data_IF_146974631894
#
_entry.id   IF_146974631894
#
_cell.length_a   1.000
_cell.length_b   1.000
_cell.length_c   1.000
_cell.angle_alpha   90.00
_cell.angle_beta   90.00
_cell.angle_gamma   90.00
#
_symmetry.space_group_name_H-M   'P 1'
#
loop_
_entity.id
_entity.type
_entity.pdbx_description
1 polymer ?
#
# COMPACT_ATOMS: atom_id res chain seq x y z
N UNK A 1 -12.83 24.60 -4.10
CA UNK A 1 -11.94 23.79 -4.30
C UNK A 1 -11.06 23.66 -5.86
N UNK A 2 -10.19 23.97 -6.53
CA UNK A 2 -10.19 23.42 -7.83
C UNK A 2 -9.96 21.96 -7.75
N UNK A 3 -10.86 21.01 -8.93
CA UNK A 3 -10.90 19.78 -9.24
C UNK A 3 -9.36 18.85 -9.35
N UNK A 4 -8.25 19.83 -9.40
CA UNK A 4 -6.96 19.30 -9.64
C UNK A 4 -6.48 19.54 -8.29
N UNK A 5 -7.05 19.88 -6.61
CA UNK A 5 -6.46 19.77 -5.88
C UNK A 5 -7.11 18.87 -5.59
N UNK A 6 -8.42 18.50 -5.32
CA UNK A 6 -9.56 17.44 -4.95
C UNK A 6 -8.74 16.55 -5.16
N UNK A 7 -8.25 16.07 -6.60
CA UNK A 7 -7.47 14.57 -6.83
C UNK A 7 -6.03 14.64 -6.19
N UNK A 8 -5.48 15.45 -6.14
CA UNK A 8 -4.11 15.14 -5.80
C UNK A 8 -4.25 15.02 -3.99
N UNK A 9 -5.60 15.47 -2.93
CA UNK A 9 -5.45 15.31 -1.66
C UNK A 9 -6.03 14.17 -1.71
N UNK A 10 -7.22 13.02 -2.61
CA UNK A 10 -7.83 11.83 -3.12
C UNK A 10 -6.54 10.86 -2.90
N UNK A 11 -6.03 10.97 -3.98
CA UNK A 11 -4.39 10.48 -4.47
C UNK A 11 -3.82 9.97 -3.08
N UNK A 12 -3.25 11.11 -2.60
CA UNK A 12 -2.26 11.01 -1.20
C UNK A 12 -3.06 10.31 0.07
N UNK A 13 -4.10 10.71 0.38
CA UNK A 13 -5.12 9.83 1.09
C UNK A 13 -5.42 8.49 1.14
N UNK A 14 -6.05 8.05 -0.25
CA UNK A 14 -5.49 6.73 -0.53
C UNK A 14 -4.56 5.62 -0.37
N UNK A 15 -3.37 6.68 -0.99
CA UNK A 15 -2.03 6.14 -0.57
C UNK A 15 -1.29 5.86 0.90
N UNK A 16 -1.91 6.68 2.31
CA UNK A 16 -1.67 6.44 3.38
C UNK A 16 -2.20 5.66 4.01
N UNK A 17 -4.06 5.66 3.94
CA UNK A 17 -4.46 4.61 3.99
C UNK A 17 -4.82 3.28 3.95
N UNK A 18 -3.70 3.12 2.59
CA UNK A 18 -3.74 1.79 1.80
C UNK A 18 -2.56 1.13 2.41
N UNK A 19 -1.80 2.12 2.64
CA UNK A 19 -0.28 1.44 2.79
C UNK A 19 -0.13 1.08 4.60
N UNK A 20 -1.00 1.73 5.37
CA UNK A 20 -1.15 1.33 6.97
C UNK A 20 -1.90 0.27 6.95
N UNK A 21 -3.16 -0.15 6.07
CA UNK A 21 -3.89 -1.44 6.39
C UNK A 21 -2.81 -2.35 5.41
N UNK A 22 -2.08 -1.79 4.41
CA UNK A 22 -0.97 -3.27 4.01
C UNK A 22 0.17 -3.65 5.12
N UNK A 23 0.52 -2.85 5.77
CA UNK A 23 1.46 -3.09 6.45
C UNK A 23 1.08 -3.57 7.73
N UNK A 24 -0.25 -3.00 8.39
CA UNK A 24 -0.64 -4.02 9.47
C UNK A 24 -0.96 -5.23 8.92
N UNK A 25 -1.82 -5.25 8.15
CA UNK A 25 -1.99 -6.78 7.60
C UNK A 25 -1.09 -7.58 6.94
N UNK A 26 0.24 -7.17 6.56
CA UNK A 26 1.65 -7.65 6.19
C UNK A 26 2.39 -8.10 7.90
N UNK A 27 2.08 -7.59 8.75
CA UNK A 27 2.89 -7.77 10.32
C UNK A 27 1.71 -8.93 10.48
N UNK A 28 0.45 -8.94 10.60
CA UNK A 28 -0.57 -10.16 11.14
C UNK A 28 0.10 -11.22 10.28
N UNK A 29 -0.04 -11.27 9.02
CA UNK A 29 0.84 -12.57 8.20
C UNK A 29 2.14 -13.39 8.42
N UNK A 30 3.18 -11.47 8.60
CA UNK A 30 4.46 -12.00 9.63
C UNK A 30 4.32 -12.94 10.55
N UNK A 31 3.52 -12.42 11.70
CA UNK A 31 3.89 -13.46 12.83
C UNK A 31 2.99 -14.50 12.79
N UNK A 32 2.31 -15.12 11.63
CA UNK A 32 1.22 -15.93 11.37
C UNK A 32 2.44 -17.44 11.57
N UNK A 33 1.62 -18.04 12.24
CA UNK A 33 2.82 -19.50 12.97
C UNK A 33 2.62 -20.16 11.29
N UNK A 34 3.56 -21.02 11.05
CA UNK A 34 4.05 -22.02 10.00
C UNK A 34 3.97 -23.50 10.37
N UNK A 35 3.35 -24.34 9.66
CA UNK A 35 2.95 -25.36 10.07
C UNK A 35 1.35 -25.82 8.94
N UNK A 36 1.57 -27.51 9.02
CA UNK A 36 -0.19 -28.00 9.25
C UNK A 36 -1.37 -28.02 9.45
N UNK A 37 -1.17 -27.10 10.18
CA UNK A 37 -2.00 -26.79 11.15
C UNK A 37 -2.58 -25.14 11.38
N UNK A 38 -1.96 -24.49 11.10
CA UNK A 38 -1.56 -22.95 10.31
C UNK A 38 -2.90 -22.58 9.95
N UNK A 39 -3.29 -22.64 9.42
CA UNK A 39 -4.77 -22.73 8.27
C UNK A 39 -5.75 -22.54 8.80
N UNK A 40 -5.57 -23.41 10.07
CA UNK A 40 -7.00 -23.26 10.95
C UNK A 40 -7.12 -22.76 11.96
N UNK A 41 -5.93 -21.78 11.88
CA UNK A 41 -5.92 -20.53 13.07
C UNK A 41 -6.49 -19.34 12.70
N UNK A 42 -7.73 -19.19 13.13
CA UNK A 42 -8.62 -17.79 13.30
C UNK A 42 -8.02 -16.73 14.52
N UNK A 43 -7.81 -15.29 13.51
CA UNK A 43 -7.46 -14.38 14.32
C UNK A 43 -8.17 -13.17 14.07
N UNK A 44 -8.60 -12.38 14.73
CA UNK A 44 -9.63 -11.79 14.78
C UNK A 44 -11.22 -12.28 14.19
N UNK A 45 -10.94 -13.51 14.50
CA UNK A 45 -12.75 -14.31 13.54
C UNK A 45 -12.04 -14.64 11.82
N UNK A 46 -11.17 -14.35 11.48
CA UNK A 46 -10.76 -14.39 10.38
C UNK A 46 -9.48 -15.61 10.41
N UNK A 47 -9.36 -16.68 8.80
CA UNK A 47 -8.40 -17.77 8.99
C UNK A 47 -7.55 -16.52 8.19
N UNK A 48 -6.40 -18.05 7.93
CA UNK A 48 -5.34 -17.34 7.28
C UNK A 48 -5.46 -16.69 5.94
N UNK A 49 -6.31 -17.55 5.41
CA UNK A 49 -6.41 -17.25 3.47
C UNK A 49 -6.79 -15.97 3.65
N UNK A 50 -8.17 -15.19 4.65
CA UNK A 50 -8.89 -13.92 4.71
C UNK A 50 -7.43 -12.68 4.62
N UNK A 51 -6.76 -12.67 5.64
CA UNK A 51 -6.00 -12.03 5.65
C UNK A 51 -4.87 -11.86 4.44
N UNK A 52 -4.38 -13.02 3.74
CA UNK A 52 -3.76 -13.04 2.53
C UNK A 52 -4.06 -12.30 1.64
N UNK A 53 -5.65 -12.66 1.17
CA UNK A 53 -6.10 -12.06 0.18
C UNK A 53 -6.44 -10.55 0.11
N UNK A 54 -6.67 -10.04 1.20
CA UNK A 54 -6.92 -8.62 1.67
C UNK A 54 -5.55 -8.12 1.69
N UNK A 55 -4.32 -8.43 2.45
CA UNK A 55 -3.09 -7.81 2.15
C UNK A 55 -2.37 -7.87 0.65
N UNK A 56 -2.67 -9.05 -0.28
CA UNK A 56 -2.51 -8.97 -1.24
C UNK A 56 -3.21 -8.10 -2.29
N UNK A 57 -4.81 -7.60 -2.36
CA UNK A 57 -5.44 -7.20 -3.11
C UNK A 57 -5.15 -5.52 -2.68
N UNK A 58 -4.71 -4.84 -1.00
CA UNK A 58 -4.77 -3.77 -0.65
C UNK A 58 -3.12 -3.64 -1.58
N UNK A 59 -1.72 -4.54 -1.15
CA UNK A 59 -1.14 -4.29 -1.71
C UNK A 59 -0.93 -3.69 -3.23
N UNK A 60 -1.54 -4.54 -4.30
CA UNK A 60 -1.67 -4.24 -5.95
C UNK A 60 -2.66 -3.28 -5.56
N UNK A 61 -3.62 -2.25 -5.31
CA UNK A 61 -4.07 -0.90 -5.13
C UNK A 61 -2.74 0.07 -4.76
N UNK A 62 -2.36 0.04 -3.56
CA UNK A 62 -1.47 0.93 -3.71
C UNK A 62 -0.56 1.06 -4.37
N UNK A 63 0.11 -0.24 -5.20
CA UNK A 63 1.34 -0.27 -5.77
C UNK A 63 0.76 0.21 -7.29
N UNK A 64 -0.55 0.18 -7.69
CA UNK A 64 -1.53 1.44 -8.40
C UNK A 64 -1.42 2.94 -7.98
N UNK A 65 -1.59 2.97 -7.43
CA UNK A 65 -1.77 4.34 -6.68
C UNK A 65 -0.63 5.05 -6.40
N UNK A 66 0.91 4.65 -6.12
CA UNK A 66 1.77 4.87 -6.26
C UNK A 66 2.50 5.49 -7.89
N UNK A 67 1.94 4.35 -8.83
CA UNK A 67 2.14 4.61 -9.92
C UNK A 67 1.74 5.87 -10.51
N UNK A 68 -0.20 5.89 -9.90
CA UNK A 68 -0.53 7.64 -10.27
C UNK A 68 -0.38 8.68 -9.51
N UNK A 69 0.63 8.23 -8.29
CA UNK A 69 1.12 9.13 -7.53
C UNK A 69 2.09 9.65 -8.14
N UNK A 70 3.28 9.17 -8.95
CA UNK A 70 4.73 9.54 -9.36
C UNK A 70 4.12 9.89 -10.83
N UNK A 71 3.39 9.36 -11.66
CA UNK A 71 2.85 10.15 -12.68
C UNK A 71 2.31 11.64 -12.89
N UNK A 72 1.37 11.86 -11.61
CA UNK A 72 0.90 13.19 -10.98
C UNK A 72 1.95 14.26 -10.94
N UNK A 73 3.01 13.69 -10.09
CA UNK A 73 4.24 14.76 -9.64
C UNK A 73 5.39 13.90 -10.21
N UNK A 74 5.10 13.89 -11.78
CA UNK A 74 6.69 14.44 -12.72
C UNK A 74 7.42 14.83 -12.70
N UNK A 75 7.41 16.33 -12.67
CA UNK A 75 8.14 17.50 -12.23
C UNK A 75 8.95 17.79 -11.35
N UNK A 76 8.47 16.48 -10.17
CA UNK A 76 9.29 16.97 -8.65
C UNK A 76 10.14 15.28 -8.57
N UNK A 77 10.05 14.48 -9.69
CA UNK A 77 10.18 13.03 -9.66
C UNK A 77 11.20 13.63 -10.14
N UNK A 78 11.37 14.80 -11.60
CA UNK A 78 12.69 14.62 -12.58
C UNK A 78 13.50 15.53 -12.09
N UNK A 79 13.11 16.39 -10.80
CA UNK A 79 13.93 17.23 -10.18
C UNK A 79 14.86 16.86 -9.08
N UNK A 80 14.30 15.57 -9.03
CA UNK A 80 14.99 14.52 -7.75
C UNK A 80 16.13 13.48 -8.15
N UNK A 81 15.62 13.12 -9.64
CA UNK A 81 16.22 12.46 -10.01
C UNK A 81 17.80 13.40 -10.70
N UNK A 82 17.80 14.29 -11.35
CA UNK A 82 18.42 15.37 -11.64
C UNK A 82 19.42 15.77 -10.83
N UNK A 83 18.88 15.81 -9.26
CA UNK A 83 19.88 16.68 -8.20
C UNK A 83 20.37 15.11 -8.02
N UNK A 84 20.19 14.16 -7.83
CA UNK A 84 20.61 13.10 -7.47
C UNK A 84 21.43 12.74 -8.08
N UNK A 85 21.56 12.82 -9.45
CA UNK A 85 22.58 12.52 -10.64
C UNK A 85 23.54 13.77 -10.96
N UNK A 86 24.13 14.42 -9.98
CA UNK A 86 24.83 15.72 -10.09
C UNK A 86 25.52 15.61 -8.81
N UNK A 87 24.96 15.11 -7.40
CA UNK A 87 26.14 14.51 -6.65
C UNK A 87 27.08 14.17 -7.12
#
# INVERSE_FOLDING_TARGET
MSWRKVRRILLFYSMIISGIITTITGFILYFWPSGPRAGQLVIFGFQKQFWQDIHTYLALIAAVLIMLHVIENKACVKMYIRETLKG
#
